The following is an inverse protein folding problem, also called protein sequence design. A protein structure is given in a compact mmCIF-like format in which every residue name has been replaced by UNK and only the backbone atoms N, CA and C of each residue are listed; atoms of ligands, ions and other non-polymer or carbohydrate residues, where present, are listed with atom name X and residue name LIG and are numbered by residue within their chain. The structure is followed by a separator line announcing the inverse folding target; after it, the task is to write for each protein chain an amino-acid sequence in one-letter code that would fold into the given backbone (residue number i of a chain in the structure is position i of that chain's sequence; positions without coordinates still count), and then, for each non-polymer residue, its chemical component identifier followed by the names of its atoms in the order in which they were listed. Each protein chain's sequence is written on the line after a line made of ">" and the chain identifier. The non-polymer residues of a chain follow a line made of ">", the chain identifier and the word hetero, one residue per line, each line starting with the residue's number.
data_IF_363364748957
#
_entry.id   IF_363364748957
#
_cell.length_a   1.000
_cell.length_b   1.000
_cell.length_c   1.000
_cell.angle_alpha   90.00
_cell.angle_beta   90.00
_cell.angle_gamma   90.00
#
_symmetry.space_group_name_H-M   'P 1'
#
loop_
_entity.id
_entity.type
_entity.pdbx_description
1 polymer ?
#
# COMPACT_ATOMS: atom_id res chain seq x y z
N UNK A 1 -18.51 -15.27 3.86
CA UNK A 1 -18.72 -14.08 3.91
C UNK A 1 -17.98 -13.32 5.05
N UNK A 2 -17.67 -12.15 4.82
CA UNK A 2 -16.67 -11.02 5.76
C UNK A 2 -17.73 -10.58 6.99
N UNK A 3 -17.60 -10.71 8.43
CA UNK A 3 -18.44 -10.83 9.78
C UNK A 3 -18.56 -9.62 10.24
N UNK A 4 -18.08 -8.71 10.18
CA UNK A 4 -17.90 -7.39 10.31
C UNK A 4 -17.32 -7.05 11.93
N UNK A 5 -16.43 -7.77 11.95
CA UNK A 5 -15.86 -7.70 13.22
C UNK A 5 -13.94 -7.59 12.42
N UNK A 6 -13.19 -6.46 12.14
CA UNK A 6 -12.12 -6.65 12.40
C UNK A 6 -11.00 -6.87 13.61
N UNK A 7 -10.27 -7.60 13.51
CA UNK A 7 -9.39 -7.97 14.55
C UNK A 7 -8.26 -6.97 14.88
N UNK A 8 -8.14 -6.34 15.48
CA UNK A 8 -7.37 -5.44 16.36
C UNK A 8 -6.35 -6.51 16.51
N UNK A 9 -5.35 -6.52 15.66
CA UNK A 9 -4.03 -7.05 15.53
C UNK A 9 -2.56 -5.61 15.84
N UNK A 10 -2.72 -5.92 17.21
CA UNK A 10 -1.58 -4.40 17.13
C UNK A 10 0.08 -5.82 17.09
N UNK A 11 0.23 -5.14 15.39
CA UNK A 11 1.37 -5.97 14.65
C UNK A 11 2.78 -4.85 14.72
N UNK A 12 2.60 -4.31 16.42
CA UNK A 12 4.19 -4.05 16.21
C UNK A 12 5.46 -4.43 16.17
N UNK A 13 4.91 -5.04 14.85
CA UNK A 13 6.58 -5.32 14.59
C UNK A 13 7.68 -4.48 14.79
N UNK A 14 8.54 -4.93 15.73
CA UNK A 14 9.92 -4.18 16.15
C UNK A 14 10.74 -4.24 14.82
N UNK A 15 10.75 -3.19 13.92
CA UNK A 15 11.08 -3.13 12.82
C UNK A 15 12.39 -2.55 13.27
N UNK A 16 13.21 -3.22 12.79
CA UNK A 16 14.96 -3.00 12.71
C UNK A 16 14.93 -1.21 11.84
N UNK A 17 14.06 -0.90 10.89
CA UNK A 17 14.81 0.13 10.24
C UNK A 17 13.52 0.98 10.40
N UNK A 18 13.85 2.45 9.54
CA UNK A 18 12.46 3.54 10.02
C UNK A 18 11.75 3.61 9.14
N UNK A 19 10.40 3.35 9.59
CA UNK A 19 9.20 3.07 9.03
C UNK A 19 8.73 4.52 8.19
N UNK A 20 9.47 4.68 7.06
CA UNK A 20 9.42 5.15 5.28
C UNK A 20 8.93 4.13 4.31
N UNK A 21 8.69 4.38 3.35
CA UNK A 21 8.55 3.64 1.86
C UNK A 21 9.97 3.39 1.53
N UNK A 22 10.84 3.92 1.91
CA UNK A 22 11.95 3.15 1.61
C UNK A 22 12.39 1.93 2.15
N UNK A 23 12.54 2.39 3.90
CA UNK A 23 12.45 0.68 4.63
C UNK A 23 11.85 -0.28 3.48
N UNK A 24 10.14 -0.32 3.49
CA UNK A 24 9.68 -1.50 2.90
C UNK A 24 10.35 -1.77 1.13
N UNK A 25 10.52 -1.25 0.78
CA UNK A 25 11.52 -1.52 -0.26
C UNK A 25 12.74 -2.21 -0.21
N UNK A 26 13.55 -2.14 0.77
CA UNK A 26 14.27 -2.36 1.54
C UNK A 26 14.14 -4.16 2.44
N UNK A 27 13.23 -4.02 2.66
CA UNK A 27 12.58 -5.47 3.22
C UNK A 27 11.85 -6.30 1.96
N UNK A 28 11.42 -5.76 1.01
CA UNK A 28 11.01 -6.70 -0.18
C UNK A 28 12.45 -6.87 -0.90
N UNK A 29 13.48 -6.29 -0.97
CA UNK A 29 14.81 -6.64 -1.35
C UNK A 29 15.22 -7.12 -0.67
N UNK A 30 15.22 -7.46 0.54
CA UNK A 30 15.91 -8.82 1.00
C UNK A 30 15.04 -9.80 1.51
N UNK A 31 13.58 -10.21 1.00
CA UNK A 31 12.69 -11.36 1.27
C UNK A 31 13.07 -11.83 0.42
N UNK A 32 12.97 -11.05 -1.33
CA UNK A 32 13.03 -11.34 -2.88
C UNK A 32 14.43 -11.99 -3.13
N UNK A 33 14.54 -12.59 -3.33
CA UNK A 33 15.82 -12.73 -4.24
C UNK A 33 15.97 -12.15 -5.72
N UNK A 34 17.21 -12.19 -6.16
CA UNK A 34 17.69 -11.19 -7.34
C UNK A 34 16.80 -11.66 -8.53
N UNK A 35 16.54 -12.90 -8.72
CA UNK A 35 15.58 -13.28 -10.02
C UNK A 35 14.29 -12.71 -9.68
N UNK A 36 13.05 -12.59 -8.65
CA UNK A 36 12.55 -11.75 -8.40
C UNK A 36 11.86 -10.24 -8.73
N UNK A 37 13.35 -9.70 -8.12
CA UNK A 37 13.49 -8.16 -7.90
C UNK A 37 13.55 -8.19 -9.59
N UNK A 38 14.44 -8.65 -10.55
CA UNK A 38 14.25 -8.54 -11.92
C UNK A 38 13.01 -9.07 -12.55
N UNK A 39 12.32 -10.04 -12.35
CA UNK A 39 11.17 -10.21 -12.97
C UNK A 39 10.21 -8.84 -12.88
N UNK A 40 10.09 -8.70 -11.82
CA UNK A 40 9.17 -7.26 -11.49
C UNK A 40 9.50 -6.30 -11.75
N UNK A 41 11.07 -6.08 -12.08
CA UNK A 41 11.08 -4.37 -12.67
C UNK A 41 10.52 -4.70 -13.82
N UNK A 42 11.00 -5.67 -14.85
CA UNK A 42 9.90 -5.70 -16.13
C UNK A 42 8.66 -5.39 -16.50
N UNK A 43 8.19 -5.70 -15.49
CA UNK A 43 6.50 -5.55 -15.19
C UNK A 43 6.52 -4.11 -15.82
N UNK A 44 5.75 -3.85 -17.08
CA UNK A 44 5.19 -2.32 -17.21
C UNK A 44 4.49 -2.05 -16.09
N UNK A 45 4.46 -0.46 -15.58
CA UNK A 45 4.08 0.38 -15.28
C UNK A 45 2.31 0.14 -15.07
N UNK A 46 1.32 -0.04 -16.33
CA UNK A 46 -0.16 0.01 -16.47
C UNK A 46 -0.42 -1.63 -16.05
N UNK A 47 0.29 -2.73 -15.74
CA UNK A 47 0.24 -3.90 -15.46
C UNK A 47 0.76 -3.54 -13.34
N UNK A 48 1.31 -3.29 -12.74
CA UNK A 48 1.54 -2.78 -11.44
C UNK A 48 -0.25 -2.89 -10.57
N UNK A 49 -1.30 -2.70 -11.09
CA UNK A 49 -2.49 -2.66 -10.68
C UNK A 49 -3.03 -4.14 -10.40
N UNK A 50 -2.62 -5.09 -11.77
CA UNK A 50 -2.71 -6.40 -11.43
C UNK A 50 -2.15 -7.07 -10.38
N UNK A 51 -0.70 -6.22 -10.43
CA UNK A 51 0.31 -7.46 -9.19
C UNK A 51 -0.43 -6.97 -8.07
N UNK A 52 -0.73 -5.61 -7.44
CA UNK A 52 -1.42 -5.53 -6.31
C UNK A 52 -2.52 -6.05 -5.81
N UNK A 53 -2.86 -7.08 -6.60
CA UNK A 53 -4.13 -8.01 -6.13
C UNK A 53 -3.65 -9.37 -5.99
N UNK A 54 -2.47 -9.59 -6.21
CA UNK A 54 -1.86 -10.64 -5.79
C UNK A 54 -0.84 -10.91 -4.96
N UNK A 55 0.55 -9.96 -5.40
CA UNK A 55 1.68 -9.43 -4.21
C UNK A 55 0.91 -8.41 -3.26
N UNK A 56 0.42 -7.39 -3.97
CA UNK A 56 -0.13 -6.76 -3.01
C UNK A 56 -1.08 -7.24 -1.52
N UNK A 57 -1.76 -8.51 -1.80
CA UNK A 57 -2.62 -8.92 -1.20
C UNK A 57 -1.38 -9.46 -0.48
N UNK A 58 -0.45 -10.61 -1.11
CA UNK A 58 0.55 -11.04 0.22
C UNK A 58 1.31 -9.47 1.36
N UNK A 59 1.60 -8.42 0.86
CA UNK A 59 2.32 -7.29 1.21
C UNK A 59 1.32 -7.01 2.73
N UNK A 60 -0.03 -6.99 2.43
CA UNK A 60 -1.27 -6.59 3.02
C UNK A 60 -1.22 -7.65 4.55
N UNK A 61 -1.28 -8.70 4.25
CA UNK A 61 -1.74 -9.86 5.02
C UNK A 61 -0.07 -10.00 5.59
N UNK A 62 0.90 -10.31 5.28
CA UNK A 62 2.23 -10.79 5.99
C UNK A 62 2.97 -9.44 6.52
N UNK A 63 2.91 -8.24 6.13
CA UNK A 63 3.70 -7.03 7.06
C UNK A 63 2.02 -6.53 8.09
N UNK A 64 1.08 -6.79 7.63
CA UNK A 64 -0.03 -6.45 8.61
C UNK A 64 -0.36 -5.11 8.21
N UNK A 65 -0.53 -4.96 7.37
CA UNK A 65 -1.25 -3.49 6.65
C UNK A 65 -2.78 -3.27 6.92
N UNK A 66 -3.24 -4.65 7.56
CA UNK A 66 -4.90 -4.49 8.29
C UNK A 66 -4.94 -3.77 9.59
N UNK A 67 -3.47 -4.19 9.91
CA UNK A 67 -3.30 -3.81 11.32
C UNK A 67 -2.71 -2.18 11.67
N UNK A 68 -2.93 -1.87 12.95
CA UNK A 68 -1.84 -0.51 12.94
C UNK A 68 -0.07 -1.34 13.44
N UNK A 69 0.54 -0.51 12.02
CA UNK A 69 2.11 -0.95 13.13
C UNK A 69 2.57 1.03 12.31
N UNK A 70 4.11 1.08 12.49
CA UNK A 70 4.31 2.38 12.18
C UNK A 70 4.61 2.22 10.53
N UNK A 71 4.16 1.75 9.80
CA UNK A 71 4.19 1.92 8.08
C UNK A 71 3.00 2.53 7.99
N UNK A 72 2.01 1.64 8.08
CA UNK A 72 0.20 1.96 8.59
C UNK A 72 0.55 3.77 8.82
N UNK A 73 0.75 4.10 10.27
CA UNK A 73 1.01 5.15 10.57
C UNK A 73 1.46 6.31 9.63
N UNK A 74 3.15 5.73 9.35
CA UNK A 74 3.23 6.48 7.98
C UNK A 74 2.54 7.11 7.09
N UNK A 75 1.81 6.17 6.44
CA UNK A 75 0.79 6.43 5.14
C UNK A 75 -0.29 7.46 5.70
N UNK A 76 -1.05 6.87 7.42
CA UNK A 76 -2.23 8.04 7.60
C UNK A 76 -1.25 9.59 8.25
N UNK A 77 -0.43 9.87 8.14
CA UNK A 77 -0.01 10.92 8.08
C UNK A 77 0.25 12.03 6.71
N UNK A 78 0.05 11.00 5.23
CA UNK A 78 -0.37 11.37 4.21
C UNK A 78 -1.90 11.14 3.70
N UNK A 79 -2.95 10.77 4.57
CA UNK A 79 -4.25 10.57 4.73
C UNK A 79 -4.64 9.73 3.52
N UNK A 80 -3.51 8.11 3.54
CA UNK A 80 -3.44 6.89 2.82
C UNK A 80 -3.58 6.29 3.32
N UNK A 81 -5.67 5.66 3.69
CA UNK A 81 -6.06 5.09 4.36
C UNK A 81 -6.02 3.53 4.12
N UNK A 82 -6.43 3.38 2.79
CA UNK A 82 -6.57 1.89 2.83
C UNK A 82 -4.89 1.04 2.33
N UNK A 83 -5.42 -0.30 2.68
CA UNK A 83 -4.38 -0.90 2.81
C UNK A 83 -3.93 -1.40 1.54
N UNK A 84 -5.34 -1.26 0.42
CA UNK A 84 -4.85 -1.49 -0.85
C UNK A 84 -4.06 -0.43 -1.65
N UNK A 85 -4.31 0.55 -1.40
CA UNK A 85 -3.79 1.79 -1.92
C UNK A 85 -2.31 2.31 -1.04
N UNK A 86 -2.09 1.45 0.48
CA UNK A 86 -0.96 1.42 0.53
C UNK A 86 0.10 0.57 0.27
N UNK A 87 -0.13 -0.77 -0.65
CA UNK A 87 0.57 -1.77 -1.28
C UNK A 87 0.53 -1.36 -2.78
N UNK A 88 -0.41 -0.44 -3.30
CA UNK A 88 -0.06 -0.02 -4.31
C UNK A 88 1.34 0.85 -4.58
N UNK A 89 1.08 2.04 -3.54
CA UNK A 89 2.26 2.83 -3.43
C UNK A 89 3.48 2.18 -2.71
N UNK A 90 3.55 1.29 -2.31
CA UNK A 90 4.67 -0.04 -2.10
C UNK A 90 5.41 -0.31 -2.78
N UNK A 91 4.63 -0.73 -3.53
CA UNK A 91 4.86 -1.69 -5.06
C UNK A 91 5.45 -0.89 -5.99
N UNK A 92 4.76 0.08 -6.34
CA UNK A 92 5.29 1.09 -7.41
C UNK A 92 6.73 2.27 -7.06
N UNK A 93 6.43 2.09 -5.38
CA UNK A 93 8.10 2.86 -5.27
C UNK A 93 9.38 1.83 -5.11
N UNK A 94 8.66 0.12 -4.94
CA UNK A 94 10.01 -0.30 -5.03
C UNK A 94 10.07 -1.00 -6.69
N UNK A 95 9.03 -0.70 -7.99
CA UNK A 95 9.55 -0.81 -8.97
C UNK A 95 10.28 -0.11 -9.86
N UNK A 96 9.60 1.36 -9.32
CA UNK A 96 10.62 2.78 -9.44
C UNK A 96 12.35 2.71 -8.73
N UNK A 97 12.62 2.28 -7.79
CA UNK A 97 13.72 1.87 -7.64
C UNK A 97 14.46 1.06 -8.28
N UNK A 98 13.71 -0.42 -8.49
CA UNK A 98 14.73 -1.55 -9.30
C UNK A 98 15.33 -0.92 -10.77
N UNK A 99 14.06 0.30 -11.45
CA UNK A 99 14.69 0.50 -12.57
C UNK A 99 15.07 2.69 -12.53
N UNK A 100 15.79 2.73 -11.04
CA UNK A 100 16.48 4.12 -11.04
C UNK A 100 15.81 5.05 -11.03
N UNK A 101 14.55 5.31 -11.43
CA UNK A 101 13.29 5.99 -10.80
C UNK A 101 13.06 6.70 -9.79
N UNK A 102 12.78 7.83 -9.65
CA UNK A 102 12.51 8.79 -8.67
C UNK A 102 10.98 8.18 -8.09
N UNK A 103 10.73 7.55 -6.44
CA UNK A 103 9.95 7.29 -5.73
C UNK A 103 8.43 8.39 -6.55
N UNK A 104 8.52 9.82 -6.24
CA UNK A 104 7.69 10.56 -5.73
C UNK A 104 6.30 10.46 -5.27
N UNK A 105 6.56 9.42 -4.12
CA UNK A 105 5.65 9.09 -3.33
C UNK A 105 4.83 10.24 -3.14
N UNK A 106 4.60 11.52 -2.70
CA UNK A 106 3.61 12.09 -2.88
C UNK A 106 3.21 12.60 -4.11
N UNK A 107 3.50 12.71 -4.71
CA UNK A 107 2.19 12.36 -6.06
C UNK A 107 1.48 11.19 -6.30
N UNK A 108 2.23 10.18 -5.79
CA UNK A 108 0.91 9.01 -5.65
C UNK A 108 0.07 8.99 -4.78
N UNK A 109 0.48 9.41 -3.67
CA UNK A 109 -0.67 9.79 -2.43
C UNK A 109 -1.77 10.99 -3.16
N UNK A 110 -1.30 11.94 -3.84
CA UNK A 110 -2.34 13.06 -4.61
C UNK A 110 -3.18 12.19 -5.46
N UNK A 111 -2.48 11.32 -6.51
CA UNK A 111 -3.44 10.51 -7.37
C UNK A 111 -4.59 9.74 -6.64
N UNK A 112 -4.03 8.83 -5.68
CA UNK A 112 -5.28 8.17 -5.18
C UNK A 112 -6.21 9.18 -4.14
N UNK A 113 -5.68 9.96 -3.80
CA UNK A 113 -6.73 11.22 -3.24
C UNK A 113 -7.35 11.74 -4.46
N UNK A 114 -7.02 12.19 -5.32
CA UNK A 114 -8.12 12.70 -6.81
C UNK A 114 -8.89 11.49 -6.77
N UNK A 115 -8.20 10.63 -7.05
CA UNK A 115 -8.87 9.46 -7.67
C UNK A 115 -10.17 9.00 -6.90
N UNK A 116 -10.26 9.21 -5.71
CA UNK A 116 -10.93 8.89 -4.64
C UNK A 116 -12.03 10.28 -4.55
N UNK A 117 -11.79 11.46 -4.70
CA UNK A 117 -12.45 12.33 -4.32
C UNK A 117 -13.23 12.74 -5.91
N UNK A 118 -13.03 12.00 -7.04
CA UNK A 118 -13.39 12.58 -8.36
C UNK A 118 -14.42 11.63 -8.92
N UNK A 119 -14.31 10.08 -8.70
CA UNK A 119 -14.71 8.94 -8.72
C UNK A 119 -15.69 8.75 -7.55
N UNK A 120 -15.63 9.12 -6.47
CA UNK A 120 -16.54 8.96 -5.22
C UNK A 120 -17.00 9.84 -4.64
N UNK A 121 -16.50 10.94 -4.70
CA UNK A 121 -16.83 12.55 -3.45
C UNK A 121 -16.11 11.94 -2.16
N UNK A 122 -15.19 10.98 -1.55
CA UNK A 122 -14.27 10.57 -0.77
C UNK A 122 -13.43 10.88 -0.62
N UNK A 123 -13.68 11.71 0.42
CA UNK A 123 -12.25 12.23 1.14
C UNK A 123 -12.14 11.75 2.84
N UNK A 124 -10.80 11.30 2.90
CA UNK A 124 -10.64 10.35 4.17
C UNK A 124 -9.86 11.40 4.83
N UNK A 125 -10.12 11.80 6.22
CA UNK A 125 -9.94 12.22 7.39
C UNK A 125 -9.32 11.17 8.87
N UNK A 126 -8.13 10.78 9.25
CA UNK A 126 -7.88 10.21 10.18
C UNK A 126 -9.04 11.09 11.17
N UNK A 127 -10.10 10.77 11.64
CA UNK A 127 -10.36 11.64 12.88
C UNK A 127 -10.07 10.96 14.55
N UNK A 128 -9.66 9.44 14.34
CA UNK A 128 -8.90 8.81 15.50
C UNK A 128 -8.27 7.65 14.66
N UNK A 129 -7.35 7.90 15.55
CA UNK A 129 -6.24 6.92 15.48
C UNK A 129 -6.13 5.20 16.30
N UNK A 130 -7.66 5.07 16.85
CA UNK A 130 -7.53 3.76 18.12
C UNK A 130 -9.04 3.09 17.19
N UNK A 131 -9.84 3.44 16.40
CA UNK A 131 -10.87 3.35 15.87
C UNK A 131 -11.18 3.85 14.55
N UNK A 132 -10.07 3.38 13.49
CA UNK A 132 -9.78 3.52 12.26
C UNK A 132 -10.61 2.34 11.67
N UNK A 133 -11.70 3.01 11.01
CA UNK A 133 -12.44 1.80 9.83
C UNK A 133 -11.86 2.48 8.45
N UNK A 134 -11.29 1.02 7.80
CA UNK A 134 -10.93 1.07 6.07
C UNK A 134 -12.22 1.93 5.33
N UNK A 135 -11.96 2.80 4.84
CA UNK A 135 -12.65 3.08 3.83
C UNK A 135 -12.59 1.84 2.45
N UNK A 136 -14.18 1.68 1.99
CA UNK A 136 -14.11 0.87 0.61
C UNK A 136 -12.61 0.72 -0.07
N UNK A 137 -12.36 -0.25 -0.43
CA UNK A 137 -10.89 -0.36 -1.36
C UNK A 137 -11.48 -0.40 -3.13
N UNK A 138 -10.55 -0.72 -3.91
CA UNK A 138 -11.11 -0.46 -4.91
C UNK A 138 -11.79 -1.65 -5.61
N UNK A 139 -11.24 -2.57 -4.68
CA UNK A 139 -11.90 -3.81 -5.30
C UNK A 139 -13.22 -4.08 -4.82
N UNK A 140 -13.73 -3.38 -3.29
CA UNK A 140 -15.26 -3.69 -2.88
C UNK A 140 -15.91 -2.47 -3.49
N UNK A 141 -15.45 -1.60 -4.55
CA UNK A 141 -16.13 -0.87 -5.56
C UNK A 141 -15.95 -1.67 -7.26
N UNK A 142 -15.79 -2.48 -7.19
CA UNK A 142 -15.43 -3.42 -8.66
C UNK A 142 -14.20 -2.78 -9.43
N UNK A 143 -13.53 -2.10 -8.65
CA UNK A 143 -12.49 -1.50 -9.60
C UNK A 143 -11.19 -2.65 -9.97
N UNK A 144 -10.79 -3.15 -11.14
CA UNK A 144 -9.45 -4.12 -11.24
C UNK A 144 -8.48 -3.33 -12.37
N UNK A 145 -8.78 -2.24 -12.29
CA UNK A 145 -7.73 -1.56 -13.37
C UNK A 145 -7.08 -0.19 -13.10
N UNK A 146 -6.42 -0.07 -12.77
CA UNK A 146 -5.80 1.65 -12.90
C UNK A 146 -5.83 2.35 -13.99
N UNK A 147 -6.80 3.22 -13.85
CA UNK A 147 -6.96 4.32 -15.33
C UNK A 147 -6.31 5.39 -14.99
#
# INVERSE_FOLDING_TARGET
>A
MFNGKWVKKDTSLDLRYSCSVDSLSYILFQVWDDSLSYRFAEIPDSNLSQVNHSLGQWLRNDIGLWGRNCIVEYFWKFNTMHPDDMSAIILTNYHRQLNGMAANTEDQVMMFKSFWKNEFGLEYELKDSFNWEFPPSMWDMGITIYK
#
